data_IF_726909955948
#
_entry.id   IF_726909955948
#
_cell.length_a   1.000
_cell.length_b   1.000
_cell.length_c   1.000
_cell.angle_alpha   90.00
_cell.angle_beta   90.00
_cell.angle_gamma   90.00
#
_symmetry.space_group_name_H-M   'P 1'
#
loop_
_entity.id
_entity.type
_entity.pdbx_description
1 polymer ?
#
# COMPACT_ATOMS: atom_id res chain seq x y z
N UNK A 1 3.18 18.03 29.72
CA UNK A 1 2.23 17.10 29.85
C UNK A 1 2.87 15.52 29.21
N UNK A 2 2.87 15.75 27.70
CA UNK A 2 3.37 14.98 27.06
C UNK A 2 4.93 14.61 27.57
N UNK A 3 5.43 15.34 27.84
CA UNK A 3 6.88 14.83 28.29
C UNK A 3 7.10 14.30 29.32
N UNK A 4 6.32 14.49 30.11
CA UNK A 4 6.12 13.45 31.73
C UNK A 4 5.54 12.15 31.20
N UNK A 5 4.67 11.70 30.09
CA UNK A 5 4.55 10.11 29.41
C UNK A 5 5.95 9.27 28.78
N UNK A 6 6.66 10.21 28.47
CA UNK A 6 7.45 9.90 27.97
C UNK A 6 8.16 9.30 28.85
N UNK A 7 8.89 10.40 30.06
CA UNK A 7 9.88 9.60 31.25
C UNK A 7 9.32 8.23 31.91
N UNK A 8 8.29 8.28 31.98
CA UNK A 8 7.48 7.00 32.26
C UNK A 8 7.38 6.07 31.71
N UNK A 9 7.47 6.14 30.29
CA UNK A 9 7.55 5.32 29.16
C UNK A 9 9.38 4.64 29.38
N UNK A 10 10.16 5.64 29.49
CA UNK A 10 11.18 5.55 29.62
C UNK A 10 11.64 4.48 31.16
N UNK A 11 11.29 4.95 31.89
CA UNK A 11 11.36 3.69 32.98
C UNK A 11 11.18 2.25 33.08
N UNK A 12 9.84 2.46 32.15
CA UNK A 12 9.17 1.09 32.00
C UNK A 12 10.32 -0.15 30.63
N UNK A 13 10.98 1.08 30.12
CA UNK A 13 11.81 0.41 29.14
C UNK A 13 12.84 -0.50 29.66
N UNK A 14 13.34 0.46 30.30
CA UNK A 14 14.56 -0.17 31.26
C UNK A 14 14.31 -1.60 31.52
N UNK A 15 13.00 -2.16 31.97
CA UNK A 15 12.05 -3.15 32.40
C UNK A 15 12.00 -4.33 31.22
N UNK A 16 11.70 -3.82 30.30
CA UNK A 16 11.04 -4.89 29.08
C UNK A 16 12.17 -5.29 28.12
N UNK A 17 13.37 -4.87 28.56
CA UNK A 17 14.77 -4.94 27.37
C UNK A 17 14.83 -6.15 27.24
N UNK A 18 14.33 -7.64 28.38
CA UNK A 18 14.00 -9.06 27.80
C UNK A 18 13.03 -9.54 27.15
N UNK A 19 12.00 -8.77 26.76
CA UNK A 19 10.55 -9.38 26.42
C UNK A 19 11.16 -9.25 24.45
N UNK A 20 11.30 -7.47 24.32
CA UNK A 20 11.48 -6.87 23.09
C UNK A 20 12.68 -8.70 22.06
N UNK A 21 13.06 -9.04 23.09
CA UNK A 21 13.85 -10.27 22.02
C UNK A 21 12.78 -11.01 21.30
N UNK A 22 11.66 -11.75 22.12
CA UNK A 22 10.68 -12.21 21.69
C UNK A 22 9.91 -11.68 20.91
N UNK A 23 9.46 -10.44 20.96
CA UNK A 23 8.70 -10.16 19.64
C UNK A 23 9.20 -9.56 18.23
N UNK A 24 10.95 -9.73 18.51
CA UNK A 24 11.36 -9.17 16.91
C UNK A 24 11.61 -11.12 16.10
N UNK A 25 11.03 -12.11 16.72
CA UNK A 25 10.44 -13.44 16.07
C UNK A 25 9.58 -13.42 15.42
N UNK A 26 8.45 -12.54 15.78
CA UNK A 26 7.03 -12.70 15.37
C UNK A 26 7.24 -11.73 14.04
N UNK A 27 7.66 -10.82 14.29
CA UNK A 27 7.57 -9.72 13.25
C UNK A 27 8.27 -10.37 11.38
N UNK A 28 9.01 -11.31 11.59
CA UNK A 28 9.81 -11.76 10.84
C UNK A 28 9.07 -12.27 9.42
N UNK A 29 7.83 -12.68 9.61
CA UNK A 29 7.11 -13.98 8.97
C UNK A 29 6.65 -12.60 7.56
N UNK A 30 5.75 -11.80 8.28
CA UNK A 30 5.58 -10.55 7.75
C UNK A 30 6.10 -9.44 6.96
N UNK A 31 7.45 -9.30 7.40
CA UNK A 31 8.53 -8.83 6.70
C UNK A 31 9.19 -9.55 5.43
N UNK A 32 8.80 -10.68 5.53
CA UNK A 32 9.05 -11.53 4.45
C UNK A 32 8.38 -11.57 3.53
N UNK A 33 6.97 -11.74 3.55
CA UNK A 33 6.06 -11.66 2.69
C UNK A 33 6.08 -9.71 1.97
N UNK A 34 5.83 -8.93 2.67
CA UNK A 34 6.16 -7.99 2.12
C UNK A 34 7.60 -7.77 1.29
N UNK A 35 8.50 -8.42 1.78
CA UNK A 35 9.72 -7.70 0.84
C UNK A 35 9.58 -8.97 -0.19
N UNK A 36 8.98 -10.14 -0.36
CA UNK A 36 8.66 -10.85 -1.46
C UNK A 36 8.09 -9.90 -2.62
N UNK A 37 6.75 -9.38 -2.41
CA UNK A 37 5.70 -7.97 -2.94
C UNK A 37 6.83 -7.45 -3.65
N UNK A 38 7.29 -6.85 -2.74
CA UNK A 38 8.55 -5.32 -3.30
C UNK A 38 9.37 -5.90 -4.52
N UNK A 39 9.91 -6.89 -4.29
CA UNK A 39 10.73 -7.46 -5.02
C UNK A 39 9.92 -7.92 -6.70
N UNK A 40 9.11 -8.57 -6.43
CA UNK A 40 8.73 -9.14 -7.47
C UNK A 40 8.01 -7.70 -8.82
N UNK A 41 7.44 -6.81 -7.33
CA UNK A 41 7.22 -5.24 -8.35
C UNK A 41 8.23 -5.06 -8.70
N UNK A 42 9.41 -5.01 -8.25
CA UNK A 42 10.31 -3.90 -8.51
C UNK A 42 11.16 -4.54 -9.67
N UNK A 43 10.69 -6.10 -9.76
CA UNK A 43 11.13 -6.66 -11.10
C UNK A 43 10.62 -6.34 -12.16
N UNK A 44 9.14 -6.08 -12.17
CA UNK A 44 8.54 -6.16 -13.42
C UNK A 44 8.74 -4.66 -14.00
N UNK A 45 8.78 -3.45 -12.47
CA UNK A 45 8.88 -2.31 -13.00
C UNK A 45 10.21 -2.29 -14.14
N UNK A 46 11.48 -2.66 -13.66
CA UNK A 46 12.44 -3.06 -14.08
C UNK A 46 12.25 -3.43 -15.70
N UNK A 47 11.77 -4.57 -15.92
CA UNK A 47 11.07 -6.04 -17.60
C UNK A 47 10.53 -4.47 -18.08
N UNK A 48 9.91 -3.33 -17.61
CA UNK A 48 8.61 -2.93 -18.11
C UNK A 48 7.41 -3.23 -18.57
N UNK A 49 7.34 -4.10 -17.77
CA UNK A 49 6.13 -4.89 -17.83
C UNK A 49 4.52 -4.05 -17.00
N UNK A 50 5.03 -2.90 -16.52
CA UNK A 50 4.03 -2.41 -15.99
C UNK A 50 3.56 -0.85 -16.64
N UNK A 51 2.30 -0.58 -16.96
CA UNK A 51 2.02 0.77 -17.79
C UNK A 51 2.36 1.81 -16.96
N UNK A 52 2.91 3.47 -17.19
CA UNK A 52 3.55 4.15 -16.36
C UNK A 52 1.98 5.11 -15.67
N UNK A 53 2.37 5.66 -14.81
CA UNK A 53 1.20 5.76 -13.88
C UNK A 53 0.40 6.87 -13.94
N UNK A 54 1.09 8.01 -15.24
CA UNK A 54 0.54 8.76 -15.47
C UNK A 54 -1.21 8.23 -16.42
N UNK A 55 -0.49 7.28 -17.42
CA UNK A 55 -1.05 6.77 -17.62
C UNK A 55 -2.78 5.83 -17.38
N UNK A 56 -2.33 5.30 -16.18
CA UNK A 56 -2.81 4.39 -15.28
C UNK A 56 -3.82 5.59 -14.32
N UNK A 57 -3.40 6.39 -14.15
CA UNK A 57 -4.38 7.63 -13.38
C UNK A 57 -5.07 8.29 -14.25
N UNK A 58 -4.65 8.44 -15.53
CA UNK A 58 -5.69 9.17 -16.85
C UNK A 58 -7.25 7.84 -16.44
N UNK A 59 -6.99 6.58 -16.97
CA UNK A 59 -7.62 5.51 -16.81
C UNK A 59 -8.70 6.12 -16.02
N UNK A 60 -8.12 5.70 -14.62
CA UNK A 60 -9.04 5.96 -13.19
C UNK A 60 -10.02 7.30 -13.24
N UNK A 61 -9.12 8.59 -13.72
CA UNK A 61 -10.11 9.83 -13.79
C UNK A 61 -11.28 9.62 -15.04
N UNK A 62 -10.98 8.73 -16.14
CA UNK A 62 -11.87 8.70 -16.70
C UNK A 62 -12.70 7.92 -16.40
N UNK A 63 -12.98 6.45 -15.80
CA UNK A 63 -13.79 6.03 -14.97
C UNK A 63 -14.60 6.97 -13.60
N UNK A 64 -13.70 7.45 -13.28
CA UNK A 64 -14.18 8.23 -11.82
C UNK A 64 -13.36 9.28 -11.90
N UNK A 65 -14.13 10.63 -12.44
CA UNK A 65 -14.23 11.83 -11.85
C UNK A 65 -14.41 12.47 -10.69
N UNK A 66 -12.72 12.82 -10.52
CA UNK A 66 -12.51 13.63 -8.78
C UNK A 66 -10.75 13.79 -8.60
N UNK A 67 -10.54 13.77 -7.47
CA UNK A 67 -9.34 14.04 -7.01
C UNK A 67 -8.85 12.65 -6.46
N UNK A 68 -7.39 12.12 -6.89
CA UNK A 68 -6.56 10.63 -6.38
C UNK A 68 -6.16 11.17 -5.28
N UNK A 69 -6.57 10.38 -4.17
CA UNK A 69 -6.31 10.08 -2.84
C UNK A 69 -5.32 9.56 -2.42
N UNK A 70 -5.54 8.46 -3.28
CA UNK A 70 -4.17 7.17 -2.44
C UNK A 70 -4.03 6.34 -4.05
N UNK A 71 -3.11 5.85 -3.86
CA UNK A 71 -2.26 4.85 -5.15
C UNK A 71 -1.40 3.46 -4.24
N UNK A 72 -1.82 2.40 -5.36
CA UNK A 72 -1.07 1.31 -4.36
C UNK A 72 -0.76 0.59 -5.61
N UNK A 73 0.22 0.00 -5.62
CA UNK A 73 0.46 -1.21 -6.80
C UNK A 73 0.71 -2.20 -5.97
N UNK A 74 -0.29 -3.48 -6.44
CA UNK A 74 0.02 -4.92 -5.71
C UNK A 74 0.57 -5.92 -6.32
N UNK A 75 0.79 -6.90 -5.97
CA UNK A 75 1.36 -8.02 -6.57
C UNK A 75 0.59 -9.16 -6.08
N UNK A 76 -0.05 -9.97 -6.35
CA UNK A 76 -1.25 -10.76 -5.80
C UNK A 76 -0.98 -12.48 -7.08
N UNK A 77 -0.29 -13.36 -6.23
CA UNK A 77 -0.24 -14.46 -7.13
C UNK A 77 0.37 -14.20 -8.89
N UNK A 78 0.66 -13.08 -8.69
CA UNK A 78 1.50 -12.88 -10.01
C UNK A 78 1.49 -11.90 -10.96
N UNK A 79 -0.46 -11.60 -10.52
CA UNK A 79 -0.61 -10.38 -11.26
C UNK A 79 -0.52 -9.24 -10.10
N UNK A 80 -0.09 -7.96 -11.35
CA UNK A 80 -0.03 -6.74 -10.91
C UNK A 80 -1.19 -5.48 -10.88
N UNK A 81 -1.66 -5.24 -10.05
CA UNK A 81 -2.95 -4.56 -9.88
C UNK A 81 -3.02 -2.97 -9.38
N UNK A 82 -2.82 -2.38 -9.51
CA UNK A 82 -3.41 -0.54 -9.20
C UNK A 82 -4.18 -0.91 -8.70
N UNK A 83 -4.27 -0.14 -7.71
CA UNK A 83 -5.38 0.07 -6.32
C UNK A 83 -5.43 2.20 -6.39
N UNK A 84 -6.29 2.14 -6.86
CA UNK A 84 -6.51 3.94 -6.73
C UNK A 84 -7.49 4.27 -6.38
N UNK A 85 -7.61 5.10 -5.07
CA UNK A 85 -8.64 5.76 -4.33
C UNK A 85 -9.25 7.10 -5.21
N UNK A 86 -10.01 7.38 -5.35
CA UNK A 86 -10.68 8.64 -6.05
C UNK A 86 -11.93 9.23 -4.93
N UNK A 87 -11.46 10.25 -4.82
CA UNK A 87 -12.49 11.45 -4.01
C UNK A 87 -13.58 12.25 -5.06
N UNK A 88 -14.26 11.56 -5.36
CA UNK A 88 -15.31 11.63 -6.25
C UNK A 88 -15.97 13.06 -6.00
N UNK A 89 -16.78 13.53 -6.94
CA UNK A 89 -17.81 15.07 -6.80
C UNK A 89 -18.34 14.80 -5.72
N UNK A 90 -19.15 13.70 -5.83
CA UNK A 90 -19.94 13.67 -4.76
C UNK A 90 -19.84 13.54 -3.30
N UNK A 91 -18.37 13.33 -3.01
CA UNK A 91 -17.98 13.27 -1.67
C UNK A 91 -17.58 12.35 -1.60
N UNK A 92 -17.98 10.78 -2.10
CA UNK A 92 -17.75 9.39 -1.75
C UNK A 92 -16.62 9.14 -2.36
N UNK A 93 -15.76 8.20 -1.95
CA UNK A 93 -14.38 7.56 -1.95
C UNK A 93 -14.30 6.55 -2.87
N UNK A 94 -13.81 6.02 -4.05
CA UNK A 94 -14.28 5.07 -4.74
C UNK A 94 -13.47 4.51 -5.25
N UNK A 95 -13.16 3.25 -4.92
CA UNK A 95 -12.02 2.36 -5.39
C UNK A 95 -11.85 1.45 -6.52
N UNK A 96 -10.74 2.21 -7.93
CA UNK A 96 -10.47 1.41 -9.10
C UNK A 96 -9.40 0.61 -8.79
N UNK A 97 -9.78 -0.95 -9.46
CA UNK A 97 -8.65 -1.65 -9.57
C UNK A 97 -8.34 -1.86 -11.31
N UNK A 98 -7.55 -1.35 -11.56
CA UNK A 98 -6.70 -1.62 -12.59
C UNK A 98 -5.25 -2.50 -12.68
N UNK A 99 -5.95 -3.10 -13.98
CA UNK A 99 -4.02 -4.26 -14.07
C UNK A 99 -3.24 -3.42 -14.52
N UNK A 100 -2.21 -3.66 -13.91
CA UNK A 100 -1.13 -2.51 -14.28
C UNK A 100 -0.05 -3.02 -15.57
N UNK A 101 -0.48 -4.20 -16.33
CA UNK A 101 0.22 -4.43 -17.22
C UNK A 101 -0.64 -3.83 -18.41
N UNK A 102 -1.60 -4.01 -18.93
CA UNK A 102 -2.80 -3.52 -19.61
C UNK A 102 -3.63 -2.33 -19.52
N UNK A 103 -3.75 -1.89 -18.51
CA UNK A 103 -4.81 -0.70 -18.26
C UNK A 103 -6.32 -1.40 -18.02
N UNK A 104 -6.27 -2.45 -17.77
CA UNK A 104 -7.93 -3.16 -17.65
C UNK A 104 -8.42 -2.34 -16.36
N UNK A 105 -9.70 -2.22 -16.82
CA UNK A 105 -10.24 -2.05 -15.31
C UNK A 105 -10.76 -3.32 -14.58
N UNK A 106 -10.35 -3.78 -13.82
CA UNK A 106 -10.81 -4.69 -12.95
C UNK A 106 -11.90 -4.78 -12.28
N UNK A 107 -12.31 -3.88 -11.43
CA UNK A 107 -13.06 -3.41 -10.40
C UNK A 107 -13.82 -1.95 -10.10
N UNK A 108 -14.33 -1.83 -9.77
CA UNK A 108 -14.96 -0.16 -9.33
C UNK A 108 -16.21 -0.72 -8.43
N UNK A 109 -15.65 0.33 -7.08
CA UNK A 109 -16.40 0.11 -5.86
C UNK A 109 -16.58 1.11 -4.65
N UNK A 110 -17.50 1.36 -4.16
CA UNK A 110 -17.48 2.14 -2.75
C UNK A 110 -16.16 1.44 -1.94
N UNK A 111 -15.56 2.84 -1.19
CA UNK A 111 -14.35 2.48 -0.41
C UNK A 111 -15.41 2.93 1.14
#
# INVERSE_FOLDING_TARGET
MVTMRWLKVFLAGALCAAVLSVASVVADDDDREHQREHDEIRAALQRGEVLPLTRILAIAQQQVPGDVIEVELESKRGALIYEIKVLAESGRVREIKIDARNGKVIKIEDD
#
